data_IF_387983912515
#
_entry.id   IF_387983912515
#
_cell.length_a   1.000
_cell.length_b   1.000
_cell.length_c   1.000
_cell.angle_alpha   90.00
_cell.angle_beta   90.00
_cell.angle_gamma   90.00
#
_symmetry.space_group_name_H-M   'P 1'
#
loop_
_entity.id
_entity.type
_entity.pdbx_description
1 polymer ?
#
# COMPACT_ATOMS: atom_id res chain seq x y z
N UNK A 1 6.27 -19.96 -18.11
CA UNK A 1 7.27 -19.10 -19.19
C UNK A 1 7.36 -17.69 -18.44
N UNK A 2 8.49 -16.96 -18.20
CA UNK A 2 8.79 -15.94 -16.76
C UNK A 2 9.19 -14.68 -18.07
N UNK A 3 9.39 -13.66 -17.64
CA UNK A 3 9.76 -12.58 -18.13
C UNK A 3 11.00 -12.15 -17.37
N UNK A 4 12.26 -11.88 -17.48
CA UNK A 4 13.46 -12.23 -16.77
C UNK A 4 14.38 -10.64 -16.93
N UNK A 5 14.57 -9.80 -15.96
CA UNK A 5 15.12 -8.65 -15.91
C UNK A 5 17.27 -9.17 -15.19
N UNK A 6 17.71 -8.81 -16.29
CA UNK A 6 18.94 -9.05 -16.37
C UNK A 6 19.45 -8.27 -14.79
N UNK A 7 19.52 -7.00 -15.36
CA UNK A 7 19.76 -5.64 -14.32
C UNK A 7 19.36 -5.97 -12.77
N UNK A 8 18.29 -6.55 -12.73
CA UNK A 8 17.53 -6.96 -11.58
C UNK A 8 18.35 -8.42 -10.83
N UNK A 9 19.44 -9.00 -11.70
CA UNK A 9 19.96 -10.23 -10.95
C UNK A 9 19.27 -11.59 -11.49
N UNK A 10 18.63 -11.25 -12.85
CA UNK A 10 17.93 -12.02 -13.42
C UNK A 10 16.71 -12.37 -12.84
N UNK A 11 16.44 -11.53 -11.99
CA UNK A 11 14.99 -11.57 -11.28
C UNK A 11 13.80 -11.85 -12.14
N UNK A 12 12.67 -12.94 -11.68
CA UNK A 12 11.94 -13.17 -12.69
C UNK A 12 10.21 -12.75 -12.23
N UNK A 13 9.52 -12.50 -13.25
CA UNK A 13 7.97 -12.20 -13.19
C UNK A 13 7.55 -13.53 -13.69
N UNK A 14 6.29 -13.34 -13.64
CA UNK A 14 5.09 -14.69 -14.72
C UNK A 14 4.94 -13.42 -15.58
N UNK A 15 5.22 -13.84 -17.08
CA UNK A 15 4.53 -13.28 -17.98
C UNK A 15 3.17 -12.62 -18.01
N UNK A 16 2.03 -13.38 -17.55
CA UNK A 16 1.23 -12.64 -17.26
C UNK A 16 0.79 -11.54 -16.31
N UNK A 17 1.81 -11.40 -15.46
CA UNK A 17 1.74 -9.97 -14.59
C UNK A 17 2.26 -9.12 -15.50
N UNK A 18 3.66 -8.99 -16.43
CA UNK A 18 4.20 -8.04 -16.93
C UNK A 18 2.87 -7.51 -17.94
N UNK A 19 2.68 -8.24 -18.70
CA UNK A 19 1.35 -8.10 -19.95
C UNK A 19 -0.19 -7.81 -19.06
N UNK A 20 -0.40 -7.39 -18.00
CA UNK A 20 -1.18 -7.03 -17.13
C UNK A 20 -1.03 -5.65 -16.80
N UNK A 21 0.29 -5.79 -16.38
CA UNK A 21 1.46 -4.47 -16.11
C UNK A 21 0.68 -3.23 -17.02
N UNK A 22 1.37 -3.85 -18.45
CA UNK A 22 1.49 -3.19 -19.56
C UNK A 22 -0.25 -3.36 -20.07
N UNK A 23 -1.01 -3.65 -20.17
CA UNK A 23 -2.33 -3.05 -20.28
C UNK A 23 -3.10 -1.92 -19.05
N UNK A 24 -2.82 -2.43 -17.91
CA UNK A 24 -2.80 -1.59 -16.43
C UNK A 24 -2.35 -0.17 -17.25
N UNK A 25 -0.72 0.23 -17.56
CA UNK A 25 -0.27 1.41 -17.99
C UNK A 25 -0.88 1.90 -19.20
N UNK A 26 -1.49 1.60 -20.56
CA UNK A 26 -2.12 1.79 -21.39
C UNK A 26 -3.23 2.30 -20.86
N UNK A 27 -3.87 2.08 -19.77
CA UNK A 27 -5.04 2.29 -19.54
C UNK A 27 -5.18 3.66 -18.45
N UNK A 28 -3.58 3.72 -17.72
CA UNK A 28 -3.63 4.95 -16.93
C UNK A 28 -2.48 5.89 -17.44
N UNK A 29 -1.80 5.93 -18.55
CA UNK A 29 -0.75 6.96 -19.30
C UNK A 29 -1.45 6.87 -21.00
N UNK A 30 -1.52 6.35 -21.25
CA UNK A 30 -1.99 6.28 -22.65
C UNK A 30 -3.14 7.42 -22.93
N UNK A 31 -2.74 8.29 -24.05
CA UNK A 31 -3.91 8.99 -24.87
C UNK A 31 -4.82 8.26 -25.16
N UNK A 32 -5.08 7.17 -25.95
CA UNK A 32 -5.72 5.71 -26.11
C UNK A 32 -5.90 4.63 -25.35
N UNK A 33 -6.84 4.49 -24.13
CA UNK A 33 -6.37 3.36 -23.02
C UNK A 33 -7.16 1.87 -23.85
N UNK A 34 -7.78 2.00 -24.80
CA UNK A 34 -7.87 0.71 -25.97
C UNK A 34 -7.04 0.05 -26.79
N UNK A 35 -5.80 0.74 -26.81
CA UNK A 35 -5.00 0.87 -27.39
C UNK A 35 -4.10 -0.44 -27.00
N UNK A 36 -3.95 -1.09 -25.83
CA UNK A 36 -3.14 -1.90 -25.52
C UNK A 36 -2.34 -2.79 -26.21
N UNK A 37 -3.22 -3.43 -26.81
CA UNK A 37 -3.03 -4.96 -27.60
C UNK A 37 -1.84 -4.29 -29.05
N UNK A 38 -2.23 -3.69 -29.87
CA UNK A 38 -1.30 -3.14 -30.91
C UNK A 38 -0.43 -2.01 -30.49
N UNK A 39 -0.74 -1.18 -29.68
CA UNK A 39 0.00 0.05 -28.85
C UNK A 39 1.21 -0.02 -28.47
N UNK A 40 2.35 1.23 -28.67
CA UNK A 40 3.51 0.97 -28.96
C UNK A 40 4.08 1.85 -27.38
N UNK A 41 5.04 1.56 -26.79
CA UNK A 41 5.05 2.22 -25.81
C UNK A 41 7.06 2.57 -25.98
N UNK A 42 7.84 3.92 -26.05
CA UNK A 42 9.17 4.14 -26.08
C UNK A 42 9.67 3.14 -25.29
N UNK A 43 10.78 2.86 -25.41
CA UNK A 43 11.94 2.33 -24.70
C UNK A 43 12.49 3.06 -23.44
N UNK A 44 12.86 4.06 -23.64
CA UNK A 44 13.60 5.27 -22.67
C UNK A 44 13.97 4.80 -21.99
N UNK A 45 15.38 3.56 -22.37
CA UNK A 45 16.18 3.56 -21.36
C UNK A 45 16.96 3.96 -21.05
N UNK A 46 17.59 4.12 -19.71
CA UNK A 46 18.35 5.25 -18.56
C UNK A 46 18.28 4.77 -17.47
N UNK A 47 19.88 5.41 -17.38
CA UNK A 47 20.59 4.64 -15.92
C UNK A 47 20.08 5.85 -14.83
N UNK A 48 19.44 6.79 -15.15
CA UNK A 48 18.87 8.01 -13.62
C UNK A 48 18.07 7.38 -13.27
N UNK A 49 17.95 7.47 -11.70
CA UNK A 49 17.06 7.10 -10.50
C UNK A 49 15.72 7.41 -11.53
N UNK A 50 14.68 6.15 -10.62
CA UNK A 50 13.33 6.31 -11.07
C UNK A 50 12.85 8.05 -11.03
N UNK A 51 12.44 8.48 -9.83
CA UNK A 51 12.28 9.64 -9.39
C UNK A 51 12.62 10.89 -10.55
N UNK A 52 13.87 10.25 -11.12
CA UNK A 52 14.31 11.73 -12.00
C UNK A 52 13.50 11.04 -13.63
N UNK A 53 12.66 9.71 -13.99
CA UNK A 53 12.23 9.81 -14.81
C UNK A 53 10.77 10.34 -14.57
N UNK A 54 10.37 10.17 -13.75
CA UNK A 54 8.75 10.93 -13.69
C UNK A 54 9.13 12.19 -13.59
N UNK A 55 9.94 12.86 -12.95
CA UNK A 55 9.71 14.38 -12.94
C UNK A 55 10.37 15.08 -14.50
N UNK A 56 10.77 13.91 -15.80
CA UNK A 56 10.66 14.08 -16.68
C UNK A 56 9.42 13.87 -17.89
N UNK A 57 8.79 13.50 -16.78
CA UNK A 57 7.45 12.91 -17.51
C UNK A 57 7.46 11.88 -18.65
N UNK A 58 8.61 10.93 -18.46
CA UNK A 58 8.48 9.58 -19.06
C UNK A 58 7.88 8.37 -18.18
N UNK A 59 7.00 9.03 -17.79
CA UNK A 59 6.11 7.76 -16.91
C UNK A 59 5.48 6.46 -17.90
N UNK A 60 5.08 6.88 -19.23
CA UNK A 60 4.67 5.91 -20.40
C UNK A 60 5.69 5.13 -21.01
N UNK A 61 6.86 4.47 -20.84
CA UNK A 61 7.38 3.82 -21.17
C UNK A 61 8.04 2.76 -20.73
N UNK A 62 8.61 1.64 -21.50
CA UNK A 62 8.52 0.53 -20.93
C UNK A 62 9.84 0.20 -20.02
N UNK A 63 10.45 1.29 -19.72
CA UNK A 63 11.64 1.36 -18.48
C UNK A 63 11.14 1.50 -17.62
N UNK A 64 10.60 2.68 -17.42
CA UNK A 64 9.53 3.01 -15.74
C UNK A 64 8.55 1.79 -15.97
N UNK A 65 7.69 0.84 -16.59
CA UNK A 65 7.12 -0.40 -16.54
C UNK A 65 8.34 -1.40 -16.20
N UNK A 66 9.27 -1.37 -16.40
CA UNK A 66 9.86 -2.41 -16.66
C UNK A 66 10.26 -2.14 -14.48
N UNK A 67 10.30 -1.30 -14.59
CA UNK A 67 11.39 -0.75 -12.88
C UNK A 67 9.71 -0.93 -12.00
N UNK A 68 9.05 -0.54 -12.33
CA UNK A 68 7.36 -1.21 -11.63
C UNK A 68 7.65 -2.56 -11.23
N UNK A 69 8.01 -3.52 -12.01
CA UNK A 69 8.39 -5.10 -11.82
C UNK A 69 9.05 -5.27 -11.08
N UNK A 70 10.40 -4.63 -11.17
CA UNK A 70 11.21 -5.37 -10.19
C UNK A 70 11.48 -4.79 -8.36
N UNK A 71 12.13 -5.94 -7.12
CA UNK A 71 12.12 -5.31 -6.14
C UNK A 71 12.58 -3.97 -6.14
N UNK A 72 12.07 -3.05 -5.36
CA UNK A 72 12.54 -1.75 -4.81
C UNK A 72 13.96 -1.66 -4.93
N UNK A 73 14.72 -2.40 -4.75
CA UNK A 73 16.17 -2.42 -4.65
C UNK A 73 17.06 -1.87 -5.92
N UNK A 74 16.07 -2.33 -6.90
CA UNK A 74 16.57 -2.40 -8.48
C UNK A 74 15.97 -1.14 -9.09
N UNK A 75 15.10 -0.02 -8.47
CA UNK A 75 14.21 0.57 -9.42
C UNK A 75 15.15 1.69 -9.69
N UNK A 76 16.27 1.94 -8.97
CA UNK A 76 17.22 3.32 -9.52
C UNK A 76 18.10 2.84 -10.48
N UNK A 77 17.27 1.66 -10.86
CA UNK A 77 18.83 1.11 -11.72
C UNK A 77 18.27 0.69 -13.33
N UNK A 78 19.09 0.84 -14.50
CA UNK A 78 18.33 1.06 -15.99
C UNK A 78 17.76 -0.85 -15.87
N UNK A 79 16.51 -0.88 -16.68
CA UNK A 79 15.97 -2.19 -16.33
C UNK A 79 15.80 -2.89 -17.95
N UNK A 80 15.58 -1.49 -19.02
CA UNK A 80 15.31 -2.03 -20.53
C UNK A 80 16.45 -1.40 -21.15
N UNK A 81 17.30 -2.96 -21.46
CA UNK A 81 18.65 -2.72 -22.52
C UNK A 81 18.15 -4.11 -23.48
N UNK A 82 19.18 -4.07 -24.62
CA UNK A 82 19.36 -4.46 -25.69
C UNK A 82 19.37 -6.48 -25.36
N UNK A 83 20.27 -6.96 -23.87
CA UNK A 83 20.00 -8.21 -23.38
C UNK A 83 18.43 -8.40 -22.95
N UNK A 84 17.96 -7.38 -22.20
CA UNK A 84 16.26 -7.67 -21.58
C UNK A 84 15.34 -7.75 -22.81
N UNK A 85 15.35 -7.07 -24.01
CA UNK A 85 14.34 -7.33 -25.32
C UNK A 85 15.25 -8.99 -25.80
N UNK A 86 16.68 -9.50 -25.62
CA UNK A 86 16.78 -10.77 -26.00
C UNK A 86 16.32 -11.56 -25.34
N UNK A 87 16.38 -11.51 -23.82
CA UNK A 87 15.65 -12.29 -22.91
C UNK A 87 14.12 -12.43 -22.79
N UNK A 88 13.54 -11.70 -23.45
CA UNK A 88 12.09 -11.57 -23.31
C UNK A 88 11.22 -11.84 -24.98
N UNK A 89 11.82 -12.46 -25.70
CA UNK A 89 11.49 -12.01 -27.20
C UNK A 89 9.66 -12.95 -27.53
N UNK A 90 9.62 -13.92 -26.39
CA UNK A 90 8.08 -14.19 -26.45
C UNK A 90 6.37 -13.14 -26.02
N UNK A 91 7.43 -11.76 -25.75
CA UNK A 91 6.86 -10.95 -24.54
C UNK A 91 6.63 -9.31 -25.73
N UNK A 92 7.96 -8.96 -25.73
CA UNK A 92 7.98 -8.29 -26.63
C UNK A 92 8.95 -8.00 -27.78
N UNK A 93 8.87 -7.45 -28.79
CA UNK A 93 9.32 -6.62 -30.23
C UNK A 93 9.43 -5.40 -30.12
N UNK A 94 10.83 -5.07 -30.84
CA UNK A 94 11.17 -3.54 -31.09
C UNK A 94 10.16 -2.95 -32.19
N UNK A 95 10.13 -1.82 -32.35
CA UNK A 95 8.88 -0.99 -33.44
C UNK A 95 10.02 0.12 -33.22
N UNK A 96 9.58 1.43 -33.98
CA UNK A 96 9.38 2.25 -33.80
C UNK A 96 7.82 3.09 -33.91
N UNK A 97 8.00 3.59 -32.85
CA UNK A 97 7.07 4.52 -32.14
C UNK A 97 7.62 6.24 -32.18
N UNK A 98 5.94 7.18 -32.03
CA UNK A 98 6.37 8.54 -31.71
C UNK A 98 6.06 8.29 -30.09
N UNK A 99 6.70 9.30 -29.35
CA UNK A 99 6.09 9.79 -27.72
C UNK A 99 5.92 11.27 -28.05
N UNK A 100 5.22 11.48 -26.76
CA UNK A 100 4.25 12.79 -27.04
C UNK A 100 5.46 13.99 -26.51
N UNK A 101 6.93 13.71 -25.72
CA UNK A 101 7.82 14.12 -25.30
C UNK A 101 8.97 14.24 -25.89
N UNK A 102 8.76 13.85 -27.45
CA UNK A 102 10.05 14.01 -28.26
C UNK A 102 9.62 14.22 -29.88
N UNK A 103 10.12 15.00 -30.26
CA UNK A 103 9.97 15.31 -31.97
C UNK A 103 10.68 14.37 -32.29
N UNK A 104 9.71 13.33 -33.50
CA UNK A 104 10.06 12.24 -34.54
C UNK A 104 10.02 10.55 -33.53
N UNK A 105 10.50 10.00 -34.41
CA UNK A 105 10.17 8.57 -34.26
C UNK A 105 11.45 8.41 -33.23
N UNK A 106 10.53 7.26 -31.89
CA UNK A 106 11.67 6.87 -31.25
C UNK A 106 11.81 5.20 -31.22
N UNK A 107 13.07 4.63 -30.65
CA UNK A 107 12.66 3.01 -29.92
C UNK A 107 11.78 2.46 -29.14
N UNK A 108 10.73 2.10 -29.86
CA UNK A 108 9.87 1.51 -28.72
C UNK A 108 9.93 0.06 -28.75
N UNK A 109 8.44 -0.86 -28.03
CA UNK A 109 7.78 -1.79 -28.14
C UNK A 109 7.01 -1.97 -28.31
N UNK A 110 6.04 -2.98 -28.41
CA UNK A 110 5.04 -3.66 -28.35
C UNK A 110 4.86 -5.18 -28.07
N UNK A 111 3.93 -5.76 -27.80
CA UNK A 111 3.42 -6.86 -27.20
C UNK A 111 3.59 -7.67 -28.86
N UNK A 112 4.52 -8.74 -28.45
CA UNK A 112 4.23 -9.75 -29.23
C UNK A 112 3.00 -10.59 -29.78
N UNK A 113 2.60 -11.35 -31.00
CA UNK A 113 1.62 -12.11 -31.13
C UNK A 113 1.23 -13.24 -29.93
N UNK A 114 2.49 -14.11 -30.16
CA UNK A 114 2.57 -15.12 -28.86
C UNK A 114 2.23 -14.57 -27.79
N UNK A 115 2.75 -13.47 -27.17
CA UNK A 115 2.26 -12.81 -26.01
C UNK A 115 0.88 -12.47 -25.80
N UNK A 116 -0.26 -12.00 -27.11
CA UNK A 116 -1.55 -12.07 -26.94
C UNK A 116 -2.12 -12.99 -26.78
N UNK A 117 -1.79 -13.83 -28.09
CA UNK A 117 -1.98 -15.20 -27.75
C UNK A 117 -1.95 -15.97 -26.41
N UNK A 118 -1.29 -16.06 -25.48
CA UNK A 118 -0.74 -16.46 -24.23
C UNK A 118 -2.19 -15.49 -23.27
N UNK A 119 -1.94 -14.31 -23.27
CA UNK A 119 -3.34 -13.92 -22.56
C UNK A 119 -4.37 -13.98 -22.69
N UNK A 120 -4.93 -14.16 -24.17
CA UNK A 120 -5.86 -15.03 -24.50
C UNK A 120 -6.47 -16.48 -24.10
N UNK A 121 -5.66 -16.73 -24.24
CA UNK A 121 -5.43 -18.33 -23.61
C UNK A 121 -5.99 -18.57 -21.55
N UNK A 122 -5.40 -17.84 -21.10
CA UNK A 122 -5.63 -17.60 -19.80
C UNK A 122 -7.16 -17.17 -19.26
N UNK A 123 -7.87 -18.17 -18.30
CA UNK A 123 -8.71 -18.13 -17.74
C UNK A 123 -9.14 -16.27 -17.15
N UNK A 124 -10.64 -16.54 -17.36
CA UNK A 124 -10.88 -14.67 -17.14
C UNK A 124 -10.54 -14.89 -15.53
N UNK A 125 -10.53 -15.87 -14.75
CA UNK A 125 -10.06 -15.61 -13.26
C UNK A 125 -8.63 -15.34 -13.15
N UNK A 126 -7.44 -16.03 -13.96
CA UNK A 126 -6.38 -16.13 -14.13
C UNK A 126 -5.75 -14.23 -14.52
N UNK A 127 -6.45 -13.85 -15.54
CA UNK A 127 -6.19 -12.70 -16.13
C UNK A 127 -6.66 -11.27 -14.92
N UNK A 128 -8.07 -11.73 -14.71
CA UNK A 128 -8.20 -10.95 -13.13
C UNK A 128 -7.30 -10.75 -12.21
N UNK A 129 -6.51 -11.95 -11.41
CA UNK A 129 -5.86 -11.92 -10.84
C UNK A 129 -4.80 -11.62 -11.18
N UNK A 130 -3.85 -11.73 -12.49
CA UNK A 130 -2.80 -10.63 -12.88
C UNK A 130 -2.86 -9.30 -12.92
N UNK A 131 -4.53 -8.67 -13.36
CA UNK A 131 -4.36 -7.47 -13.41
C UNK A 131 -4.34 -6.69 -11.67
N UNK A 132 -5.07 -7.70 -10.87
CA UNK A 132 -5.09 -7.02 -9.21
C UNK A 132 -3.78 -6.85 -9.22
N UNK A 133 -3.08 -8.00 -9.42
CA UNK A 133 -1.05 -7.73 -9.02
C UNK A 133 -0.59 -6.42 -9.32
N UNK A 134 -0.71 -6.30 -10.96
CA UNK A 134 -0.37 -5.10 -11.30
C UNK A 134 -1.11 -3.79 -11.19
N UNK A 135 -2.37 -3.80 -10.84
CA UNK A 135 -3.18 -2.68 -10.36
C UNK A 135 -2.44 -2.39 -9.10
N UNK A 136 -2.36 -2.97 -7.76
CA UNK A 136 -1.58 -3.03 -6.98
C UNK A 136 -0.27 -2.62 -6.79
N UNK A 137 0.83 -3.17 -7.65
CA UNK A 137 2.11 -2.26 -8.18
C UNK A 137 2.50 -0.95 -8.70
N UNK A 138 1.32 -0.65 -8.60
CA UNK A 138 1.19 0.74 -9.21
C UNK A 138 0.38 1.36 -8.12
N UNK A 139 -0.33 1.39 -7.24
CA UNK A 139 -0.59 2.06 -6.50
C UNK A 139 -0.35 2.38 -5.19
N UNK A 140 0.44 0.86 -5.24
CA UNK A 140 1.45 0.56 -3.39
C UNK A 140 2.22 2.02 -4.21
N UNK A 141 3.11 1.74 -2.21
CA UNK A 141 4.25 2.87 -2.27
C UNK A 141 5.49 2.24 -3.32
N UNK A 142 5.87 3.14 -4.21
CA UNK A 142 7.01 3.00 -5.54
C UNK A 142 8.45 3.28 -4.22
N UNK A 143 8.56 2.35 -3.17
CA UNK A 143 10.12 2.46 -2.70
C UNK A 143 11.27 2.61 -3.41
N UNK A 144 12.50 3.16 -3.20
CA UNK A 144 13.65 3.09 -4.27
C UNK A 144 14.71 3.26 -3.29
N UNK A 145 16.17 3.01 -3.99
CA UNK A 145 17.31 3.33 -3.17
C UNK A 145 17.52 4.64 -2.59
N UNK A 146 16.49 5.85 -3.48
CA UNK A 146 16.58 7.19 -3.24
C UNK A 146 15.78 7.34 -1.86
N UNK A 147 16.27 8.54 -1.15
CA UNK A 147 15.42 9.49 -0.59
C UNK A 147 14.34 10.40 -1.07
N UNK A 148 14.51 10.53 -2.50
CA UNK A 148 13.31 11.11 -3.31
C UNK A 148 11.69 10.59 -3.96
N UNK A 149 10.74 11.11 -3.08
CA UNK A 149 9.62 10.86 -3.55
C UNK A 149 9.25 10.26 -5.09
N UNK A 150 8.98 8.99 -5.34
CA UNK A 150 8.45 8.66 -7.08
C UNK A 150 6.65 8.89 -7.01
N UNK A 151 6.52 10.06 -7.82
CA UNK A 151 5.19 10.51 -7.59
C UNK A 151 4.80 9.84 -8.88
N UNK A 152 3.81 8.86 -9.79
CA UNK A 152 3.18 8.49 -10.48
C UNK A 152 2.42 9.35 -11.03
N UNK A 153 1.36 9.72 -10.49
CA UNK A 153 0.00 10.49 -10.93
C UNK A 153 -0.05 11.94 -9.66
N UNK A 154 0.81 13.32 -10.01
CA UNK A 154 0.50 14.12 -9.23
C UNK A 154 -0.45 14.86 -9.55
N UNK A 155 -0.98 14.52 -8.07
CA UNK A 155 -2.47 15.05 -7.91
C UNK A 155 -2.41 16.58 -7.62
N UNK A 156 -1.08 17.24 -6.87
CA UNK A 156 -0.88 18.37 -6.07
C UNK A 156 -1.11 18.42 -4.95
N UNK A 157 -0.78 19.18 -3.77
CA UNK A 157 -0.26 19.02 -2.30
C UNK A 157 -2.38 19.15 -1.94
N UNK A 158 -2.62 18.26 -1.03
CA UNK A 158 -3.95 18.49 -0.18
C UNK A 158 -3.94 19.35 0.91
N UNK A 159 -4.27 20.20 1.45
CA UNK A 159 -4.45 20.88 2.70
C UNK A 159 -5.87 20.42 2.91
N UNK A 160 -5.89 19.77 4.06
CA UNK A 160 -6.94 19.13 4.93
C UNK A 160 -8.07 20.58 5.94
N UNK A 161 -9.34 21.02 5.99
CA UNK A 161 -10.10 21.79 6.58
C UNK A 161 -10.19 23.17 5.97
N UNK A 162 -10.13 23.13 4.53
CA UNK A 162 -10.22 24.04 3.94
C UNK A 162 -12.23 24.01 3.53
N UNK A 163 -12.94 22.90 3.64
CA UNK A 163 -14.36 22.67 3.51
C UNK A 163 -14.82 21.84 4.61
N UNK A 164 -14.53 21.08 5.41
CA UNK A 164 -15.07 20.36 6.42
C UNK A 164 -14.59 20.39 7.71
N UNK A 165 -15.25 21.24 8.96
CA UNK A 165 -14.39 21.29 10.14
C UNK A 165 -14.83 20.31 10.76
N UNK A 166 -13.95 19.69 11.55
CA UNK A 166 -14.23 18.56 13.13
C UNK A 166 -15.45 18.62 14.11
N UNK A 167 -15.92 17.68 14.30
CA UNK A 167 -16.83 18.06 15.33
C UNK A 167 -16.98 19.01 16.87
N UNK A 168 -15.02 18.57 17.24
CA UNK A 168 -14.84 19.08 17.90
C UNK A 168 -13.32 18.93 18.07
N UNK A 169 -13.11 20.53 18.62
CA UNK A 169 -11.34 21.11 18.79
C UNK A 169 -11.50 20.86 20.28
N UNK A 170 -10.02 19.81 20.80
CA UNK A 170 -10.00 19.65 22.55
C UNK A 170 -9.25 21.14 22.43
N UNK A 171 -9.08 21.52 23.85
CA UNK A 171 -7.87 22.34 24.30
C UNK A 171 -6.59 21.80 24.20
N UNK A 172 -5.45 23.38 23.38
CA UNK A 172 -3.88 22.47 23.65
C UNK A 172 -3.63 22.13 24.97
N UNK A 173 -3.85 21.96 26.05
CA UNK A 173 -3.48 21.09 26.67
C UNK A 173 -4.24 19.82 27.53
N UNK A 174 -5.43 19.63 26.44
CA UNK A 174 -6.17 18.36 26.82
C UNK A 174 -4.91 17.63 26.06
N UNK A 175 -5.22 16.18 27.17
CA UNK A 175 -4.27 14.94 26.27
C UNK A 175 -4.29 14.32 25.45
N UNK A 176 -3.60 13.99 25.12
CA UNK A 176 -3.25 13.00 23.50
C UNK A 176 -4.27 12.29 23.30
N UNK A 177 -4.85 11.47 24.44
CA UNK A 177 -6.25 11.05 24.10
C UNK A 177 -8.00 11.16 23.57
N UNK A 178 -7.49 12.74 23.97
CA UNK A 178 -8.61 13.47 23.40
C UNK A 178 -8.71 13.76 22.35
N UNK A 179 -7.62 14.28 22.16
CA UNK A 179 -7.51 14.17 20.29
C UNK A 179 -7.24 13.21 19.85
N UNK A 180 -7.04 12.04 20.05
CA UNK A 180 -7.26 10.89 19.21
C UNK A 180 -8.63 10.30 19.59
N UNK A 181 -9.63 10.57 20.28
CA UNK A 181 -11.11 10.94 20.40
C UNK A 181 -11.75 11.52 19.29
N UNK A 182 -11.19 12.81 19.41
CA UNK A 182 -11.89 13.75 18.13
C UNK A 182 -11.44 13.70 16.97
N UNK A 183 -10.35 12.74 16.53
CA UNK A 183 -9.74 12.40 15.53
C UNK A 183 -10.81 11.31 14.63
N UNK A 184 -11.15 10.47 15.68
CA UNK A 184 -12.07 9.32 15.69
C UNK A 184 -13.96 9.87 15.43
N UNK A 185 -14.27 10.51 15.96
CA UNK A 185 -15.57 11.54 16.27
C UNK A 185 -15.34 12.13 14.31
N UNK A 186 -14.56 12.90 14.76
CA UNK A 186 -14.16 13.30 13.17
C UNK A 186 -13.99 12.58 11.77
N UNK A 187 -13.76 11.46 11.74
CA UNK A 187 -13.77 10.11 10.61
C UNK A 187 -15.37 9.76 10.38
N UNK A 188 -16.01 9.44 12.15
CA UNK A 188 -17.43 9.23 12.26
C UNK A 188 -18.20 10.33 11.03
N UNK A 189 -18.19 11.17 11.15
CA UNK A 189 -19.29 12.41 10.72
C UNK A 189 -18.68 13.03 9.14
N UNK A 190 -17.51 12.72 9.11
CA UNK A 190 -16.73 13.58 7.97
C UNK A 190 -17.73 12.27 6.70
N UNK A 191 -17.80 13.48 5.78
CA UNK A 191 -18.33 12.62 4.20
C UNK A 191 -17.02 12.39 3.54
N UNK A 192 -17.18 11.09 3.04
CA UNK A 192 -15.84 10.42 2.54
C UNK A 192 -16.57 9.87 1.03
N UNK A 193 -15.65 9.87 0.04
CA UNK A 193 -15.76 9.67 -1.11
C UNK A 193 -14.79 8.66 -1.87
N UNK A 194 -14.70 7.44 -1.94
CA UNK A 194 -14.07 6.61 -2.47
C UNK A 194 -13.47 7.11 -3.48
N UNK A 195 -12.16 7.36 -3.67
CA UNK A 195 -11.24 7.52 -5.10
C UNK A 195 -10.32 6.69 -5.57
N UNK A 196 -10.68 6.38 -6.99
CA UNK A 196 -9.59 5.53 -7.81
C UNK A 196 -9.24 5.64 -9.04
N UNK A 197 -7.81 5.81 -9.36
CA UNK A 197 -6.96 7.01 -9.99
C UNK A 197 -7.77 8.71 -10.26
N UNK A 198 -7.87 9.11 -9.01
CA UNK A 198 -8.78 9.91 -9.30
C UNK A 198 -10.36 10.50 -9.35
N UNK A 199 -10.31 9.14 -9.65
CA UNK A 199 -12.34 9.50 -9.70
C UNK A 199 -13.18 9.06 -8.86
N UNK A 200 -14.05 9.71 -8.27
CA UNK A 200 -15.33 9.03 -7.37
C UNK A 200 -15.64 7.57 -7.53
N UNK A 201 -15.73 7.03 -7.30
CA UNK A 201 -15.85 5.35 -7.14
C UNK A 201 -17.20 5.17 -6.14
N UNK A 202 -18.36 4.95 -6.30
CA UNK A 202 -20.02 4.82 -5.57
C UNK A 202 -20.55 5.90 -5.30
N UNK A 203 -21.16 5.35 -4.25
CA UNK A 203 -22.15 7.42 -3.26
C UNK A 203 -20.94 7.65 -2.79
N UNK A 204 -21.25 9.01 -2.01
CA UNK A 204 -20.35 9.43 -0.68
C UNK A 204 -21.01 8.64 0.34
N UNK A 205 -19.98 8.52 1.55
CA UNK A 205 -20.22 7.43 2.74
C UNK A 205 -19.81 8.35 3.99
N UNK A 206 -20.70 8.14 4.66
CA UNK A 206 -20.07 8.49 6.22
C UNK A 206 -19.91 7.77 7.50
N UNK A 207 -19.89 7.52 8.82
CA UNK A 207 -19.14 6.72 9.79
C UNK A 207 -18.33 5.82 9.12
N UNK A 208 -17.65 5.58 10.42
CA UNK A 208 -16.64 4.15 9.99
C UNK A 208 -17.07 2.85 9.80
N UNK A 209 -18.22 2.43 10.24
CA UNK A 209 -18.80 1.56 9.21
C UNK A 209 -19.01 1.29 7.65
N UNK A 210 -19.59 2.54 7.37
CA UNK A 210 -20.36 2.86 5.68
C UNK A 210 -18.57 2.45 5.01
N UNK A 211 -17.91 3.84 5.44
CA UNK A 211 -16.37 3.57 4.76
C UNK A 211 -15.80 2.58 4.81
N UNK A 212 -15.43 1.76 5.63
CA UNK A 212 -15.26 0.38 6.16
C UNK A 212 -16.06 -0.58 4.84
N UNK A 213 -17.06 -0.39 4.33
CA UNK A 213 -18.48 -1.54 3.53
C UNK A 213 -17.58 -0.89 1.99
N UNK A 214 -17.60 0.38 1.84
CA UNK A 214 -16.97 1.13 0.83
C UNK A 214 -15.58 0.50 0.47
N UNK A 215 -14.64 0.73 1.61
CA UNK A 215 -13.06 -0.23 1.34
C UNK A 215 -13.08 -0.81 -0.05
N UNK A 216 -12.34 -0.60 -0.64
CA UNK A 216 -11.24 -1.82 -1.76
C UNK A 216 -10.12 -1.54 -2.13
N UNK A 217 -9.61 -2.44 -2.28
CA UNK A 217 -7.80 -2.65 -2.69
C UNK A 217 -7.62 -3.89 -3.88
N UNK A 218 -6.99 -3.77 -5.07
CA UNK A 218 -6.83 -2.03 -5.44
C UNK A 218 -7.15 -1.15 -6.28
N UNK A 219 -8.75 -1.88 -6.57
CA UNK A 219 -9.34 -1.38 -7.77
C UNK A 219 -10.68 -1.75 -7.06
N UNK A 220 -12.01 -1.13 -7.29
CA UNK A 220 -12.89 -0.78 -7.22
C UNK A 220 -13.58 -2.30 -6.86
N UNK A 221 -13.90 -2.77 -8.01
CA UNK A 221 -14.42 -4.58 -8.35
C UNK A 221 -14.01 -5.22 -7.02
N UNK A 222 -12.80 -5.30 -6.16
CA UNK A 222 -11.90 -5.66 -5.35
C UNK A 222 -12.39 -5.26 -3.98
N UNK A 223 -13.90 -5.20 -3.83
CA UNK A 223 -14.46 -4.25 -2.39
C UNK A 223 -14.32 -5.13 -1.30
N UNK A 224 -14.79 -4.64 0.01
CA UNK A 224 -14.06 -5.22 0.93
C UNK A 224 -14.29 -7.03 1.14
N UNK A 225 -15.24 -7.35 0.97
CA UNK A 225 -15.64 -8.55 1.14
C UNK A 225 -14.32 -9.65 0.61
N UNK A 226 -14.26 -9.23 -0.97
CA UNK A 226 -14.04 -9.81 -1.81
C UNK A 226 -12.02 -9.76 -1.45
N UNK A 227 -12.12 -8.69 -1.17
CA UNK A 227 -10.45 -8.28 -0.27
C UNK A 227 -10.30 -9.19 0.86
N UNK A 228 -11.35 -9.00 1.87
CA UNK A 228 -10.80 -10.08 3.33
C UNK A 228 -10.95 -11.40 2.84
N UNK A 229 -11.58 -11.63 2.01
CA UNK A 229 -11.61 -13.52 1.12
C UNK A 229 -10.58 -13.91 1.15
N UNK A 230 -9.74 -12.80 0.11
CA UNK A 230 -8.32 -13.12 -0.06
C UNK A 230 -6.98 -12.95 0.75
N UNK A 231 -7.54 -12.36 1.66
CA UNK A 231 -6.65 -12.10 2.92
C UNK A 231 -6.95 -12.91 4.12
N UNK A 232 -7.81 -13.58 4.21
CA UNK A 232 -7.77 -14.46 5.71
C UNK A 232 -7.02 -15.47 5.54
N UNK A 233 -7.03 -16.44 4.31
CA UNK A 233 -6.15 -17.11 4.43
C UNK A 233 -4.34 -17.38 4.87
N UNK A 234 -3.73 -15.95 4.17
CA UNK A 234 -2.86 -15.17 4.74
C UNK A 234 -2.39 -14.52 6.47
N UNK A 235 -3.69 -14.86 6.53
CA UNK A 235 -3.71 -13.97 8.20
C UNK A 235 -3.35 -15.41 8.63
N UNK A 236 -4.82 -16.60 8.38
CA UNK A 236 -4.58 -18.24 9.12
C UNK A 236 -2.84 -18.52 8.72
N UNK A 237 -2.42 -18.39 8.06
CA UNK A 237 -1.22 -19.20 7.74
C UNK A 237 0.18 -17.82 8.63
N UNK A 238 -0.26 -17.19 8.83
CA UNK A 238 0.55 -16.04 9.44
C UNK A 238 0.40 -16.53 10.91
N UNK A 239 -0.78 -16.72 11.52
CA UNK A 239 -1.02 -16.93 12.79
C UNK A 239 -0.55 -18.27 13.17
N UNK A 240 -0.68 -19.67 12.05
CA UNK A 240 0.46 -20.69 12.46
C UNK A 240 1.61 -20.26 12.84
N UNK A 241 2.54 -19.91 11.93
CA UNK A 241 3.94 -19.43 12.03
C UNK A 241 4.32 -18.78 13.53
N UNK A 242 3.25 -17.49 13.49
CA UNK A 242 3.49 -16.76 14.67
C UNK A 242 3.17 -17.53 15.82
N UNK A 243 2.24 -18.54 16.09
CA UNK A 243 2.31 -18.95 17.89
C UNK A 243 3.55 -19.91 17.60
N UNK A 244 4.06 -20.54 16.44
CA UNK A 244 5.14 -21.00 16.82
C UNK A 244 6.72 -20.32 17.54
N UNK A 245 6.41 -19.14 16.72
CA UNK A 245 7.61 -17.81 17.44
C UNK A 245 7.69 -17.92 18.54
N UNK A 246 5.55 -17.75 18.88
CA UNK A 246 5.70 -17.45 20.33
C UNK A 246 6.14 -18.37 21.53
N UNK A 247 5.81 -19.79 21.20
CA UNK A 247 6.31 -20.56 21.89
C UNK A 247 8.15 -20.93 21.59
N UNK A 248 8.62 -20.20 21.00
CA UNK A 248 9.67 -20.79 20.64
C UNK A 248 9.96 -22.02 19.85
N UNK A 249 9.24 -22.37 19.53
CA UNK A 249 9.31 -23.77 18.50
C UNK A 249 10.62 -23.45 17.33
N UNK A 250 11.46 -24.21 17.02
CA UNK A 250 12.27 -24.47 15.74
C UNK A 250 11.15 -24.76 14.53
N UNK A 251 11.03 -24.13 13.68
CA UNK A 251 11.24 -24.10 11.97
C UNK A 251 11.12 -25.79 11.34
N UNK A 252 10.86 -26.30 11.20
CA UNK A 252 10.82 -27.50 10.38
C UNK A 252 10.74 -26.92 8.36
N UNK A 253 11.27 -27.95 7.88
CA UNK A 253 11.16 -27.57 6.72
C UNK A 253 9.85 -27.05 5.91
N UNK A 254 8.18 -27.54 6.39
CA UNK A 254 7.15 -27.24 6.06
C UNK A 254 7.31 -25.84 6.45
N UNK A 255 7.44 -25.84 7.57
CA UNK A 255 7.24 -24.46 8.28
C UNK A 255 7.74 -23.33 6.91
N UNK A 256 9.45 -23.48 7.27
CA UNK A 256 10.32 -22.13 6.24
C UNK A 256 9.19 -22.34 5.08
N UNK A 257 9.23 -23.18 4.45
CA UNK A 257 8.44 -23.19 2.88
C UNK A 257 7.15 -22.54 2.62
N UNK A 258 6.41 -22.82 4.02
CA UNK A 258 5.05 -21.56 4.24
C UNK A 258 5.28 -20.43 4.46
N UNK A 259 6.36 -20.39 5.22
CA UNK A 259 6.62 -19.00 5.88
C UNK A 259 6.85 -18.08 4.13
N UNK A 260 8.34 -18.52 3.70
CA UNK A 260 8.97 -17.58 2.72
C UNK A 260 7.49 -17.80 1.69
N UNK A 261 6.50 -18.72 1.19
CA UNK A 261 5.67 -18.92 0.07
C UNK A 261 4.34 -17.54 0.57
N UNK A 262 4.03 -17.96 1.74
CA UNK A 262 2.79 -16.79 2.38
C UNK A 262 3.54 -15.14 2.28
N UNK A 263 4.78 -15.12 2.82
CA UNK A 263 5.20 -13.79 2.73
C UNK A 263 5.43 -13.50 1.22
N UNK A 264 5.42 -13.86 -0.18
CA UNK A 264 5.58 -13.79 -1.17
C UNK A 264 4.21 -13.18 -1.67
N UNK A 265 2.78 -14.80 -1.59
CA UNK A 265 1.75 -14.16 -1.67
C UNK A 265 1.41 -12.62 -1.09
N UNK A 266 1.68 -12.21 0.04
CA UNK A 266 1.15 -10.80 0.58
C UNK A 266 1.28 -9.95 0.28
N UNK A 267 3.36 -10.05 -0.33
CA UNK A 267 4.11 -9.04 -1.16
C UNK A 267 3.24 -8.61 -2.65
N UNK A 268 3.00 -9.84 -3.26
CA UNK A 268 2.10 -9.54 -4.70
C UNK A 268 0.45 -9.14 -3.92
N UNK A 269 -0.07 -9.46 -3.26
CA UNK A 269 -1.11 -9.09 -3.32
C UNK A 269 -1.30 -7.78 -3.04
N UNK A 270 -0.18 -7.12 -2.10
CA UNK A 270 -0.15 -5.54 -1.68
C UNK A 270 0.81 -4.80 -2.62
N UNK A 271 1.05 -5.62 -3.63
CA UNK A 271 2.23 -4.73 -4.61
C UNK A 271 2.96 -4.25 -4.36
N UNK A 272 4.02 -4.92 -3.42
CA UNK A 272 5.29 -4.46 -2.87
C UNK A 272 6.78 -5.44 -2.89
N UNK A 273 6.65 -5.83 -4.15
CA UNK A 273 8.00 -7.11 -4.51
C UNK A 273 9.35 -6.65 -3.55
N UNK A 274 9.93 -7.70 -3.12
CA UNK A 274 11.05 -7.81 -2.35
C UNK A 274 11.67 -8.85 -2.39
N UNK A 275 13.23 -8.74 -2.52
CA UNK A 275 14.14 -9.25 -2.86
C UNK A 275 14.41 -10.21 -2.04
N UNK A 276 15.03 -9.99 -0.76
CA UNK A 276 15.34 -10.86 0.34
C UNK A 276 14.18 -11.69 1.33
N UNK A 277 13.02 -12.39 0.47
CA UNK A 277 12.09 -12.60 1.06
C UNK A 277 12.89 -14.44 1.68
N UNK A 278 13.73 -14.49 2.43
CA UNK A 278 13.92 -15.77 3.60
C UNK A 278 13.52 -16.11 4.49
N UNK A 279 13.11 -17.32 4.95
CA UNK A 279 12.54 -17.56 6.39
C UNK A 279 13.02 -17.30 7.56
N UNK A 280 14.45 -16.73 7.28
CA UNK A 280 14.81 -16.19 8.44
C UNK A 280 14.73 -14.70 8.52
N UNK A 281 14.63 -13.94 7.44
CA UNK A 281 14.00 -12.96 8.00
C UNK A 281 12.20 -12.34 8.34
N UNK A 282 11.84 -13.69 7.72
CA UNK A 282 10.32 -13.32 7.86
C UNK A 282 10.22 -14.16 9.83
N UNK A 283 10.95 -15.02 9.96
CA UNK A 283 11.00 -15.16 11.28
C UNK A 283 11.51 -14.41 12.57
N UNK A 284 12.26 -13.56 11.68
CA UNK A 284 12.74 -12.31 12.76
C UNK A 284 11.63 -11.19 12.64
N UNK A 285 10.61 -10.73 11.66
CA UNK A 285 9.28 -9.81 11.93
C UNK A 285 8.57 -10.90 12.56
N UNK A 286 8.08 -11.76 12.48
CA UNK A 286 6.78 -12.08 13.59
C UNK A 286 7.75 -12.44 14.89
N UNK A 287 8.97 -12.47 15.24
CA UNK A 287 9.62 -12.81 16.32
C UNK A 287 9.48 -10.78 16.84
N UNK A 288 9.67 -10.07 15.48
CA UNK A 288 9.16 -8.45 15.92
C UNK A 288 8.21 -8.04 16.77
N UNK A 289 7.18 -8.69 16.29
CA UNK A 289 5.53 -8.81 16.21
C UNK A 289 5.00 -9.20 17.60
N UNK A 290 5.46 -10.49 18.09
CA UNK A 290 5.24 -11.69 19.22
C UNK A 290 6.31 -10.77 20.62
N UNK A 291 6.95 -9.98 20.51
CA UNK A 291 7.54 -9.69 21.26
C UNK A 291 7.78 -8.10 21.76
N UNK A 292 7.12 -7.36 21.03
CA UNK A 292 6.22 -5.91 20.74
C UNK A 292 7.86 -4.95 20.88
N UNK A 293 8.75 -5.78 20.06
CA UNK A 293 10.52 -4.55 19.84
C UNK A 293 10.87 -5.21 19.04
N UNK A 294 11.80 -4.66 18.11
CA UNK A 294 12.63 -5.06 17.27
C UNK A 294 13.39 -6.31 17.46
N UNK A 295 13.56 -7.57 17.04
CA UNK A 295 14.74 -8.39 17.13
C UNK A 295 15.56 -8.20 15.94
N UNK A 296 17.05 -8.47 16.20
CA UNK A 296 17.66 -8.42 15.41
C UNK A 296 17.85 -7.41 14.37
N UNK A 297 18.21 -7.79 13.07
CA UNK A 297 17.91 -6.85 11.96
C UNK A 297 16.92 -7.37 11.22
N UNK A 298 15.38 -7.59 11.46
CA UNK A 298 14.55 -7.52 11.10
C UNK A 298 14.09 -6.47 10.20
N UNK A 299 13.69 -6.93 8.85
CA UNK A 299 13.34 -6.05 7.84
C UNK A 299 12.24 -5.31 8.59
N UNK A 300 12.15 -3.96 7.75
CA UNK A 300 10.82 -3.03 7.81
C UNK A 300 11.00 -2.09 6.78
N UNK A 301 9.82 -2.07 6.18
CA UNK A 301 9.70 -1.08 5.20
C UNK A 301 8.12 -1.33 4.89
N UNK A 302 7.74 -0.72 3.74
CA UNK A 302 5.77 -0.92 3.56
C UNK A 302 5.49 -2.12 3.20
N UNK A 303 6.51 -3.29 2.61
CA UNK A 303 6.49 -4.95 2.62
C UNK A 303 6.24 -5.46 3.71
N UNK A 304 6.86 -5.07 4.43
CA UNK A 304 7.18 -6.08 6.17
C UNK A 304 6.40 -5.68 7.27
N UNK A 305 6.01 -4.06 6.82
CA UNK A 305 5.11 -3.30 7.70
C UNK A 305 3.88 -4.55 7.79
N UNK A 306 3.47 -4.72 6.09
CA UNK A 306 1.86 -4.94 6.26
C UNK A 306 2.02 -6.82 6.43
N UNK A 307 3.36 -7.26 5.90
CA UNK A 307 3.30 -8.80 6.45
C UNK A 307 3.03 -8.60 8.10
N UNK A 308 4.22 -7.64 8.97
CA UNK A 308 3.69 -7.74 10.60
C UNK A 308 2.24 -7.65 10.84
N UNK A 309 1.75 -6.31 10.13
CA UNK A 309 0.14 -6.22 10.41
C UNK A 309 -0.76 -7.21 10.27
N UNK A 310 -0.81 -8.15 9.56
CA UNK A 310 -1.17 -9.25 8.90
C UNK A 310 -0.97 -10.38 10.21
N UNK A 311 0.34 -10.16 10.35
CA UNK A 311 0.47 -11.49 11.46
C UNK A 311 -0.06 -11.20 12.90
N UNK A 312 0.07 -9.85 13.31
CA UNK A 312 -0.88 -9.29 14.67
C UNK A 312 -2.14 -9.20 14.24
N UNK A 313 -2.95 -9.34 13.34
CA UNK A 313 -4.13 -9.67 13.21
C UNK A 313 -4.58 -10.93 13.53
N UNK A 314 -3.60 -12.04 13.07
CA UNK A 314 -4.30 -12.97 13.52
C UNK A 314 -3.92 -13.81 15.03
N UNK A 315 -3.74 -12.15 15.83
CA UNK A 315 -3.82 -12.82 17.65
C UNK A 315 -5.02 -12.38 17.98
N UNK A 316 -5.45 -13.03 19.08
CA UNK A 316 -6.56 -12.22 20.05
C UNK A 316 -6.22 -11.23 20.64
N UNK A 317 -7.21 -10.46 20.85
CA UNK A 317 -7.08 -8.76 21.07
C UNK A 317 -6.25 -8.98 22.73
N UNK A 318 -5.08 -8.26 22.23
CA UNK A 318 -4.09 -7.85 23.40
C UNK A 318 -3.61 -6.61 22.59
N UNK A 319 -2.56 -5.83 23.15
CA UNK A 319 -1.98 -4.67 22.71
C UNK A 319 -1.51 -5.26 21.52
N UNK A 320 -0.51 -6.29 21.08
CA UNK A 320 0.20 -6.70 20.32
C UNK A 320 -1.10 -6.76 19.16
N UNK A 321 -2.19 -7.03 19.42
CA UNK A 321 -3.09 -7.26 18.06
C UNK A 321 -3.39 -6.10 17.64
N UNK A 322 -2.83 -4.64 18.70
CA UNK A 322 -2.54 -3.34 17.42
C UNK A 322 -2.14 -2.91 16.27
N UNK A 323 -1.42 -3.47 16.31
CA UNK A 323 -0.03 -3.88 14.76
C UNK A 323 -0.96 -2.94 13.50
N UNK A 324 -0.69 -2.02 13.08
CA UNK A 324 -1.37 -1.63 11.48
C UNK A 324 -0.17 -1.78 10.71
N UNK A 325 -0.17 -1.19 9.36
CA UNK A 325 0.64 -1.42 8.35
C UNK A 325 0.83 0.36 8.30
N UNK A 326 1.84 0.65 9.05
CA UNK A 326 1.73 2.47 9.53
C UNK A 326 2.77 2.84 7.69
N UNK A 327 1.77 2.72 6.31
CA UNK A 327 2.64 3.46 5.16
C UNK A 327 1.66 4.58 5.31
N UNK A 328 2.52 5.45 4.02
CA UNK A 328 1.96 6.71 3.88
C UNK A 328 0.48 6.90 3.93
N UNK A 329 0.15 5.90 3.28
CA UNK A 329 -1.67 6.53 3.40
C UNK A 329 -2.66 6.69 4.85
N UNK A 330 -2.04 5.45 5.99
CA UNK A 330 -2.64 5.12 7.41
C UNK A 330 -2.22 7.00 7.81
N UNK A 331 -0.42 6.82 7.45
CA UNK A 331 -0.37 8.06 8.36
C UNK A 331 -0.81 9.24 7.51
N UNK A 332 -0.88 9.36 6.60
CA UNK A 332 -1.40 10.57 6.04
C UNK A 332 -3.10 11.04 6.41
N UNK A 333 -3.69 10.17 6.17
CA UNK A 333 -5.37 10.02 7.09
C UNK A 333 -5.08 10.43 8.69
N UNK A 334 -4.15 9.75 9.26
CA UNK A 334 -4.23 9.78 10.63
C UNK A 334 -3.79 11.37 11.45
N UNK A 335 -2.22 11.31 10.70
CA UNK A 335 -1.96 12.57 11.10
C UNK A 335 -2.66 13.87 10.58
N UNK A 336 -2.70 13.98 9.33
CA UNK A 336 -3.14 15.29 9.10
C UNK A 336 -4.29 15.89 9.68
N UNK A 337 -5.31 15.02 10.30
CA UNK A 337 -6.31 15.52 11.33
C UNK A 337 -5.90 15.48 12.82
N UNK A 338 -4.87 14.94 12.77
CA UNK A 338 -4.70 15.53 14.05
C UNK A 338 -3.40 16.68 14.12
N UNK A 339 -2.82 16.59 13.11
CA UNK A 339 -1.60 18.23 12.86
C UNK A 339 -2.91 19.32 13.26
N UNK A 340 -4.09 19.24 11.41
CA UNK A 340 -5.49 20.27 12.47
C UNK A 340 -5.92 20.63 13.21
N UNK A 341 -6.29 19.62 14.30
CA UNK A 341 -6.88 19.71 15.33
C UNK A 341 -5.73 20.47 16.56
N UNK A 342 -4.31 20.02 16.12
CA UNK A 342 -3.42 20.49 17.37
C UNK A 342 -3.48 22.07 17.18
N UNK A 343 -3.18 22.29 15.79
CA UNK A 343 -3.19 23.21 15.05
C UNK A 343 -4.00 24.58 15.45
N UNK A 344 -5.33 23.91 15.19
CA UNK A 344 -6.46 25.08 15.71
C UNK A 344 -6.99 24.79 16.66
N UNK A 345 -6.42 23.93 18.15
CA UNK A 345 -5.96 23.73 19.61
C UNK A 345 -4.88 25.26 19.87
N UNK A 346 -4.05 25.65 19.12
CA UNK A 346 -3.14 27.04 19.42
C UNK A 346 -1.72 26.50 19.80
N UNK A 347 -1.81 24.80 19.15
CA UNK A 347 -0.38 24.32 19.56
C UNK A 347 0.50 24.54 18.08
N UNK A 348 1.81 25.32 18.05
CA UNK A 348 2.37 25.80 17.28
C UNK A 348 3.57 24.74 17.53
N UNK A 349 4.14 23.80 18.05
CA UNK A 349 5.12 22.93 18.34
C UNK A 349 4.62 21.84 18.75
N UNK A 350 5.00 20.10 18.10
CA UNK A 350 4.63 18.96 18.60
C UNK A 350 5.49 18.83 20.07
N UNK A 351 6.44 19.40 20.45
CA UNK A 351 7.61 18.86 21.97
C UNK A 351 7.14 17.91 22.29
N UNK A 352 6.55 17.21 23.62
CA UNK A 352 6.05 15.66 23.65
C UNK A 352 4.67 14.90 23.52
N UNK A 353 3.91 15.81 22.72
CA UNK A 353 2.66 14.97 21.71
C UNK A 353 2.99 13.99 20.95
N UNK A 354 2.16 12.95 21.10
CA UNK A 354 2.37 11.58 20.14
C UNK A 354 3.59 11.30 20.34
N UNK A 355 4.42 11.00 21.16
CA UNK A 355 5.85 10.19 21.38
C UNK A 355 6.07 9.44 20.12
N UNK A 356 6.93 9.33 19.61
CA UNK A 356 7.25 8.37 18.33
C UNK A 356 6.49 8.00 16.99
N UNK A 357 5.07 8.59 17.15
CA UNK A 357 4.53 8.69 15.80
C UNK A 357 5.46 9.72 14.91
N UNK A 358 5.22 9.47 13.78
CA UNK A 358 5.45 10.28 12.29
C UNK A 358 4.87 10.01 11.06
N UNK A 359 5.49 10.84 10.21
CA UNK A 359 5.13 10.43 8.76
C UNK A 359 5.75 9.06 8.25
N UNK A 360 5.13 8.43 7.00
CA UNK A 360 5.81 7.64 6.44
C UNK A 360 5.57 8.20 5.08
N UNK A 361 6.54 8.94 4.32
CA UNK A 361 6.31 9.41 3.19
C UNK A 361 5.93 8.37 1.95
N UNK A 362 5.04 9.31 1.25
CA UNK A 362 3.50 8.30 0.24
C UNK A 362 5.33 8.67 -1.23
N UNK A 363 4.91 7.54 -1.68
CA UNK A 363 6.03 6.93 -2.51
C UNK A 363 4.86 6.43 -3.86
N UNK A 364 3.67 6.01 -3.51
CA UNK A 364 3.06 5.54 -4.72
C UNK A 364 2.04 6.25 -5.08
N UNK A 365 1.37 6.43 -5.64
CA UNK A 365 -0.27 7.30 -5.80
C UNK A 365 -0.64 8.00 -5.25
N UNK A 366 -0.10 8.81 -4.37
CA UNK A 366 -0.42 9.44 -2.87
C UNK A 366 0.11 10.91 -3.44
N UNK A 367 -1.12 11.19 -2.39
CA UNK A 367 -0.95 13.01 -2.73
C UNK A 367 -0.16 13.06 -1.56
N UNK A 368 0.83 14.35 -1.97
CA UNK A 368 1.62 14.65 -0.18
C UNK A 368 0.64 15.66 0.20
N UNK A 369 0.58 15.41 1.57
CA UNK A 369 -0.28 16.63 2.86
C UNK A 369 0.74 17.25 2.91
N UNK A 370 0.49 18.56 3.04
CA UNK A 370 1.02 19.55 4.14
C UNK A 370 0.51 19.44 5.60
N UNK A 371 2.07 19.67 6.50
CA UNK A 371 1.41 19.14 7.62
C UNK A 371 1.95 20.66 7.90
N UNK A 372 1.42 21.76 9.55
CA UNK A 372 1.83 22.45 9.52
C UNK A 372 2.42 22.34 10.81
N UNK A 373 2.45 21.23 11.25
CA UNK A 373 3.67 20.66 12.77
C UNK A 373 4.82 20.37 11.76
N UNK A 374 5.85 20.01 12.53
CA UNK A 374 7.61 19.38 12.05
C UNK A 374 6.95 17.98 12.26
N UNK A 375 6.35 16.97 12.27
CA UNK A 375 5.77 15.93 12.39
C UNK A 375 7.00 14.35 11.96
N UNK A 376 7.87 14.18 12.61
CA UNK A 376 9.24 13.50 12.61
C UNK A 376 9.02 12.04 11.65
N UNK A 377 10.28 12.02 10.64
CA UNK A 377 9.73 10.70 9.98
C UNK A 377 9.88 10.19 10.54
N UNK A 378 9.50 8.72 10.35
CA UNK A 378 8.89 7.05 10.98
C UNK A 378 9.22 5.69 10.22
N UNK A 379 9.47 6.54 8.90
CA UNK A 379 9.35 5.10 7.49
C UNK A 379 10.63 4.33 8.28
N UNK A 380 10.38 3.15 7.75
CA UNK A 380 11.08 1.79 8.20
C UNK A 380 11.68 1.80 9.54
N UNK A 381 10.85 2.19 10.42
CA UNK A 381 10.87 2.45 11.73
C UNK A 381 9.98 1.38 12.85
N UNK A 382 10.73 -0.06 13.09
CA UNK A 382 9.69 -0.45 14.13
C UNK A 382 9.41 0.47 15.66
N UNK A 383 9.94 0.84 16.16
CA UNK A 383 9.65 2.00 17.64
C UNK A 383 8.36 2.94 16.55
N UNK A 384 8.39 3.35 15.43
CA UNK A 384 7.49 4.05 15.14
C UNK A 384 5.96 3.35 14.73
N UNK A 385 6.45 2.58 14.20
CA UNK A 385 5.24 1.62 14.05
C UNK A 385 4.30 0.63 15.28
N UNK A 386 5.37 0.87 16.45
CA UNK A 386 4.70 0.34 17.68
C UNK A 386 4.24 1.17 18.32
N UNK A 387 4.62 2.60 18.11
CA UNK A 387 4.33 4.02 18.69
C UNK A 387 2.51 4.15 18.17
N UNK A 388 2.45 4.10 16.89
CA UNK A 388 1.37 4.16 15.87
C UNK A 388 0.28 3.19 16.37
N UNK A 389 1.13 1.24 16.91
CA UNK A 389 0.13 0.82 17.50
C UNK A 389 -0.53 0.95 18.93
N UNK A 390 -0.23 2.15 19.84
CA UNK A 390 -0.34 2.48 20.93
C UNK A 390 -2.22 3.43 20.82
N UNK A 391 -1.71 3.98 19.38
CA UNK A 391 -2.98 4.85 18.77
C UNK A 391 -3.65 4.62 18.28
N UNK A 392 -3.77 3.54 17.69
CA UNK A 392 -5.05 2.63 17.07
C UNK A 392 -5.59 1.59 18.67
N UNK A 393 -4.72 1.21 18.97
CA UNK A 393 -5.48 0.86 20.10
C UNK A 393 -6.67 1.82 20.83
N UNK A 394 -5.92 2.91 21.24
CA UNK A 394 -6.67 4.09 21.79
C UNK A 394 -7.76 4.34 21.17
N UNK A 395 -8.00 4.41 19.59
CA UNK A 395 -9.11 4.39 18.47
C UNK A 395 -9.97 3.37 18.75
N UNK A 396 -8.99 2.10 18.59
CA UNK A 396 -10.47 0.94 18.94
C UNK A 396 -11.12 0.71 20.30
N UNK A 397 -10.38 0.74 21.28
CA UNK A 397 -10.96 0.97 22.67
C UNK A 397 -11.93 2.19 22.59
N UNK A 398 -11.65 3.32 21.82
CA UNK A 398 -13.40 3.97 22.08
C UNK A 398 -14.13 3.77 20.91
N UNK A 399 -13.71 3.26 20.27
CA UNK A 399 -14.25 2.75 18.92
C UNK A 399 -15.78 1.56 19.40
N UNK A 400 -15.54 0.75 20.14
CA UNK A 400 -16.39 -0.19 21.17
C UNK A 400 -16.68 -0.02 22.08
N UNK A 401 -16.16 0.99 23.05
CA UNK A 401 -16.86 1.54 24.42
C UNK A 401 -17.72 2.75 24.14
N UNK A 402 -17.59 3.94 24.04
CA UNK A 402 -18.14 5.17 23.55
C UNK A 402 -19.58 4.82 23.68
N UNK A 403 -19.99 5.59 24.45
CA UNK A 403 -21.71 6.02 24.21
C UNK A 403 -22.07 7.36 24.51
N UNK A 404 -23.26 7.73 23.22
CA UNK A 404 -23.36 8.57 23.30
C UNK A 404 -24.38 9.39 24.77
N UNK A 405 -25.05 10.34 24.40
CA UNK A 405 -25.95 10.62 25.51
C UNK A 405 -27.21 10.18 26.12
N UNK A 406 -27.62 9.30 25.45
CA UNK A 406 -28.75 7.83 25.74
C UNK A 406 -28.11 7.15 26.40
N UNK A 407 -26.59 6.79 26.94
CA UNK A 407 -26.19 5.57 27.01
C UNK A 407 -25.82 4.30 26.09
N UNK A 408 -26.45 4.47 24.93
CA UNK A 408 -26.11 3.54 23.84
C UNK A 408 -24.70 3.92 23.13
N UNK A 409 -24.94 2.52 22.53
CA UNK A 409 -23.54 2.61 21.93
C UNK A 409 -23.08 3.69 20.83
N UNK A 410 -22.15 4.36 20.61
CA UNK A 410 -22.20 5.45 20.18
C UNK A 410 -21.67 5.50 18.50
N UNK A 411 -20.92 4.24 18.05
CA UNK A 411 -20.85 3.95 16.67
C UNK A 411 -20.88 2.81 16.26
N UNK A 412 -21.32 2.41 15.09
CA UNK A 412 -22.01 1.44 14.88
C UNK A 412 -20.67 0.54 14.88
N UNK A 413 -20.99 -1.08 15.33
CA UNK A 413 -20.39 -2.19 15.34
C UNK A 413 -19.61 -2.66 13.37
N UNK A 414 -18.37 -3.02 14.10
CA UNK A 414 -17.92 -3.22 12.80
C UNK A 414 -18.15 -4.58 11.79
N UNK A 415 -18.33 -4.03 10.79
CA UNK A 415 -19.13 -4.93 9.56
C UNK A 415 -17.89 -5.88 9.38
N UNK A 416 -18.34 -7.19 9.41
CA UNK A 416 -17.36 -8.61 9.14
C UNK A 416 -17.82 -8.68 7.19
N UNK A 417 -16.97 -9.35 6.80
CA UNK A 417 -16.89 -9.76 5.61
C UNK A 417 -18.14 -10.77 5.38
N UNK A 418 -18.68 -11.43 6.35
CA UNK A 418 -19.86 -12.73 6.32
C UNK A 418 -21.03 -11.81 6.26
N UNK A 419 -21.11 -10.77 6.14
CA UNK A 419 -22.82 -9.85 6.86
C UNK A 419 -22.82 -9.93 8.02
N UNK A 420 -22.33 -10.40 9.31
CA UNK A 420 -22.37 -10.05 10.43
C UNK A 420 -21.42 -9.10 10.78
N UNK A 421 -22.19 -8.37 12.24
CA UNK A 421 -20.76 -7.34 12.57
C UNK A 421 -20.13 -7.91 13.82
N UNK A 422 -19.10 -7.29 14.54
CA UNK A 422 -18.46 -7.46 15.61
C UNK A 422 -17.43 -6.48 16.24
N UNK A 423 -16.95 -6.38 17.24
CA UNK A 423 -16.02 -5.25 17.76
C UNK A 423 -15.06 -4.76 16.28
N UNK A 424 -14.52 -3.36 16.64
CA UNK A 424 -13.55 -3.19 16.24
C UNK A 424 -12.43 -3.44 16.39
N UNK A 425 -11.71 -3.74 15.22
CA UNK A 425 -10.37 -4.24 15.02
C UNK A 425 -9.26 -3.19 15.20
N UNK A 426 -7.82 -3.44 14.91
CA UNK A 426 -6.84 -2.40 14.58
C UNK A 426 -6.69 -2.48 13.12
N UNK A 427 -7.23 -4.27 12.64
CA UNK A 427 -7.44 -4.51 11.23
C UNK A 427 -8.16 -3.34 10.27
N UNK A 428 -9.80 -3.56 10.83
CA UNK A 428 -10.62 -2.54 10.91
C UNK A 428 -10.34 -1.45 10.75
N UNK A 429 -9.45 -1.01 11.83
CA UNK A 429 -9.30 0.98 11.47
C UNK A 429 -8.35 0.68 10.11
N UNK A 430 -7.24 0.03 10.04
CA UNK A 430 -5.85 0.10 9.36
C UNK A 430 -6.76 0.34 7.82
N UNK A 431 -7.60 -0.34 7.24
CA UNK A 431 -8.62 -0.44 6.31
C UNK A 431 -8.90 0.66 5.88
N UNK A 432 -9.86 1.61 6.87
CA UNK A 432 -10.35 2.64 6.61
C UNK A 432 -9.32 3.45 6.39
N UNK A 433 -8.48 3.62 7.52
CA UNK A 433 -7.41 4.46 7.27
C UNK A 433 -6.23 4.84 5.97
N UNK A 434 -6.65 2.94 5.50
CA UNK A 434 -5.32 3.30 4.32
C UNK A 434 -6.85 3.47 3.28
N UNK A 435 -8.04 4.03 3.38
CA UNK A 435 -9.36 4.12 2.27
C UNK A 435 -8.86 5.46 2.52
N UNK A 436 -8.99 6.19 3.56
CA UNK A 436 -8.73 7.64 4.09
C UNK A 436 -7.45 8.46 4.00
N UNK A 437 -7.17 7.85 3.07
CA UNK A 437 -5.23 8.06 2.58
C UNK A 437 -5.25 8.61 1.46
N UNK A 438 -6.04 8.05 0.18
CA UNK A 438 -6.35 8.43 -1.39
C UNK A 438 -6.12 9.17 -1.45
#
# INVERSE_FOLDING_TARGET
>A
MLMTFQNAHNFQVPRGLFIAAWKVWFKRFSSDHYAWREGQMPLFNSERPLFELLERQQQFSVEVLARMMVPWSYRDSQQVNDEFIRLNPAVLRIVECTADICEGFVEGARLTDQALDYWDALTFNEQDLYLNFAEARIQADIETPSDRPCILDDAGIEIIGEDIYPPVVPNATASDQEFIHAVVDWIDEDPFQPMYRRKPVGEMVSSWHDRLLAYFWPKPRTGYLQYSFMESPLIYRLGLLLAKVMADEPWHYDDRTLAVKTANEILMFAGLPQREVTHENVRKVLASVARGERQGDAKMNSGWACLASMAAASLPEANLASLISWNSRCSAALLSRLDFLLVEAGVSQLEQRFPGIGVTPGWGGTRPRAFTLGWPNVYRSWPGMFAAASVIATMRDYLNNAVDSQGSAKFKPMPLAGGRTGPWTARGIELVLFADGY
#
